data_IF_135845914586
#
_entry.id   IF_135845914586
#
_cell.length_a   1.000
_cell.length_b   1.000
_cell.length_c   1.000
_cell.angle_alpha   90.00
_cell.angle_beta   90.00
_cell.angle_gamma   90.00
#
_symmetry.space_group_name_H-M   'P 1'
#
loop_
_entity.id
_entity.type
_entity.pdbx_description
1 polymer ?
#
# COMPACT_ATOMS: atom_id res chain seq x y z
N UNK A 1 13.44 13.01 -5.41
CA UNK A 1 12.12 12.10 -5.25
C UNK A 1 12.42 10.65 -6.45
N UNK A 2 12.65 9.47 -5.75
CA UNK A 2 12.48 8.60 -6.98
C UNK A 2 10.66 7.49 -6.83
N UNK A 3 10.75 7.25 -8.00
CA UNK A 3 9.75 6.59 -7.83
C UNK A 3 9.67 5.04 -7.04
N UNK A 4 8.92 4.73 -6.29
CA UNK A 4 8.94 3.39 -5.54
C UNK A 4 7.24 2.70 -5.62
N UNK A 5 7.49 1.59 -5.08
CA UNK A 5 6.14 0.78 -5.11
C UNK A 5 6.04 -0.09 -3.53
N UNK A 6 4.81 -0.09 -3.18
CA UNK A 6 4.72 -0.78 -1.96
C UNK A 6 3.27 -1.47 -2.16
N UNK A 7 3.10 -2.71 -1.84
CA UNK A 7 2.14 -3.35 -2.39
C UNK A 7 1.35 -3.82 -0.68
N UNK A 8 0.16 -3.53 -0.48
CA UNK A 8 -0.79 -4.30 0.36
C UNK A 8 -1.95 -4.84 0.19
N UNK A 9 -2.09 -6.14 1.21
CA UNK A 9 -2.76 -7.09 0.95
C UNK A 9 -3.80 -6.88 2.34
N UNK A 10 -4.85 -6.45 1.82
CA UNK A 10 -5.77 -6.35 3.19
C UNK A 10 -7.09 -7.40 2.83
N UNK A 11 -6.91 -8.42 3.65
CA UNK A 11 -8.49 -9.39 4.11
C UNK A 11 -9.50 -8.66 3.89
N UNK A 12 -10.70 -9.39 3.36
CA UNK A 12 -11.91 -8.67 3.60
C UNK A 12 -12.25 -9.03 5.19
N UNK A 13 -11.92 -9.51 5.56
CA UNK A 13 -12.07 -10.17 7.02
C UNK A 13 -11.62 -9.36 7.93
N UNK A 14 -10.96 -8.19 7.53
CA UNK A 14 -9.53 -7.37 8.16
C UNK A 14 -10.50 -6.71 9.43
N UNK A 15 -9.45 -6.49 10.66
CA UNK A 15 -10.52 -6.04 11.43
C UNK A 15 -10.25 -4.68 11.55
N UNK A 16 -9.84 -3.65 10.51
CA UNK A 16 -9.11 -2.42 10.27
C UNK A 16 -7.80 -1.83 9.88
N UNK A 17 -6.89 -2.81 10.90
CA UNK A 17 -5.65 -2.49 11.09
C UNK A 17 -5.23 -2.19 9.90
N UNK A 18 -5.19 -3.07 8.91
CA UNK A 18 -4.12 -3.63 7.38
C UNK A 18 -4.97 -1.79 6.94
N UNK A 19 -5.90 -1.83 6.86
CA UNK A 19 -6.31 -0.93 6.10
C UNK A 19 -6.22 0.85 7.08
N UNK A 20 -5.91 0.63 8.19
CA UNK A 20 -4.96 1.80 8.76
C UNK A 20 -3.78 2.17 8.32
N UNK A 21 -2.87 1.12 8.69
CA UNK A 21 -1.74 0.87 7.99
C UNK A 21 -1.42 1.94 6.46
N UNK A 22 -2.09 1.41 5.43
CA UNK A 22 -3.00 1.65 4.52
C UNK A 22 -2.80 3.13 4.55
N UNK A 23 -3.92 3.85 5.22
CA UNK A 23 -4.44 5.06 4.93
C UNK A 23 -3.18 5.84 5.55
N UNK A 24 -2.38 5.34 6.46
CA UNK A 24 -0.95 6.28 7.40
C UNK A 24 -0.13 6.46 6.04
N UNK A 25 -0.44 5.47 5.49
CA UNK A 25 1.05 5.34 4.06
C UNK A 25 0.55 6.70 3.07
N UNK A 26 -0.75 6.02 2.33
CA UNK A 26 -1.05 7.13 1.80
C UNK A 26 -1.46 8.46 2.05
N UNK A 27 -1.29 9.04 3.05
CA UNK A 27 -0.90 10.52 3.97
C UNK A 27 0.16 11.16 4.08
N UNK A 28 1.17 9.94 4.21
CA UNK A 28 2.81 10.56 4.58
C UNK A 28 3.48 10.33 3.03
N UNK A 29 2.98 10.03 1.93
CA UNK A 29 3.80 9.96 0.68
C UNK A 29 3.06 10.42 -0.54
N UNK A 30 3.77 10.80 -1.42
CA UNK A 30 2.93 11.42 -2.67
C UNK A 30 2.80 10.35 -3.98
N UNK A 31 1.54 9.83 -3.60
CA UNK A 31 1.26 8.99 -4.48
C UNK A 31 0.65 9.05 -5.75
N UNK A 32 1.40 8.10 -6.51
CA UNK A 32 1.05 8.61 -8.86
C UNK A 32 -0.07 7.25 -8.89
N UNK A 33 -0.34 6.41 -8.63
CA UNK A 33 -1.19 5.87 -8.67
C UNK A 33 -1.65 4.68 -8.11
N UNK A 34 -2.43 3.95 -8.03
CA UNK A 34 -3.03 2.89 -6.78
C UNK A 34 -4.05 1.96 -7.84
N UNK A 35 -3.58 1.06 -8.14
CA UNK A 35 -3.77 -0.45 -8.77
C UNK A 35 -4.62 -1.15 -7.85
N UNK A 36 -5.47 -1.76 -8.09
CA UNK A 36 -6.14 -2.80 -7.07
C UNK A 36 -6.54 -4.20 -7.78
N UNK A 37 -6.97 -5.31 -6.59
CA UNK A 37 -7.70 -6.64 -7.62
C UNK A 37 -8.23 -6.86 -6.45
N UNK A 38 -9.41 -7.51 -6.11
CA UNK A 38 -10.36 -8.40 -5.70
C UNK A 38 -9.70 -9.68 -5.90
N UNK A 39 -8.98 -10.37 -4.90
CA UNK A 39 -8.80 -12.11 -5.13
C UNK A 39 -9.82 -13.10 -4.18
N UNK A 40 -9.92 -14.22 -4.70
CA UNK A 40 -10.79 -14.66 -3.80
C UNK A 40 -10.45 -16.08 -3.81
N UNK A 41 -9.95 -17.08 -2.78
CA UNK A 41 -9.56 -18.72 -2.56
C UNK A 41 -10.29 -19.28 -1.28
N UNK A 42 -9.46 -20.45 -1.48
CA UNK A 42 -11.07 -20.91 -0.34
C UNK A 42 -10.32 -20.61 1.16
N UNK A 43 -9.45 -19.99 1.55
CA UNK A 43 -8.86 -19.22 2.56
C UNK A 43 -9.53 -17.68 2.67
N UNK A 44 -10.63 -17.57 1.94
CA UNK A 44 -11.49 -15.89 1.79
C UNK A 44 -10.71 -15.02 0.83
N UNK A 45 -11.58 -14.21 0.92
CA UNK A 45 -11.07 -12.74 -0.05
C UNK A 45 -9.96 -11.79 0.14
N UNK A 46 -9.31 -11.03 -0.35
CA UNK A 46 -8.47 -10.40 0.39
C UNK A 46 -8.55 -9.04 -0.96
N UNK A 47 -8.51 -7.93 -0.73
CA UNK A 47 -7.86 -6.82 -1.48
C UNK A 47 -6.38 -6.90 -1.47
N UNK A 48 -5.84 -6.36 -2.95
CA UNK A 48 -4.53 -6.29 -3.21
C UNK A 48 -4.37 -5.43 -3.86
N UNK A 49 -3.47 -4.06 -3.08
CA UNK A 49 -3.14 -3.00 -4.25
C UNK A 49 -1.58 -3.06 -4.45
N UNK A 50 -1.33 -1.95 -5.42
CA UNK A 50 -0.32 -2.23 -5.82
C UNK A 50 -0.09 -0.20 -5.93
N UNK A 51 0.71 0.46 -4.88
CA UNK A 51 0.71 1.33 -4.86
C UNK A 51 2.54 2.54 -5.30
N UNK A 52 2.14 2.83 -6.28
CA UNK A 52 3.28 3.67 -6.68
C UNK A 52 3.24 5.06 -6.08
N UNK A 53 4.28 5.66 -5.75
CA UNK A 53 4.56 6.81 -5.27
C UNK A 53 5.76 7.41 -5.34
N UNK A 54 6.36 8.60 -4.63
CA UNK A 54 7.31 9.39 -5.29
C UNK A 54 8.11 9.30 -3.49
N UNK A 55 8.93 8.88 -3.39
CA UNK A 55 10.03 8.63 -2.03
C UNK A 55 10.73 10.37 -2.16
N UNK A 56 10.57 10.38 -0.83
CA UNK A 56 11.75 11.84 -0.55
C UNK A 56 12.80 10.89 -0.39
N UNK A 57 13.57 10.81 -0.76
CA UNK A 57 14.93 9.77 -0.92
C UNK A 57 15.95 10.61 0.13
N UNK A 58 15.70 9.86 1.73
CA UNK A 58 16.25 10.40 2.47
C UNK A 58 18.00 10.65 2.05
N UNK A 59 18.25 11.71 2.16
CA UNK A 59 19.61 11.51 1.66
C UNK A 59 20.09 11.57 3.11
N UNK A 60 21.17 9.84 2.70
CA UNK A 60 22.17 9.38 4.05
C UNK A 60 23.13 10.07 4.13
N UNK A 61 23.31 11.20 5.18
CA UNK A 61 24.31 12.05 5.65
C UNK A 61 24.87 10.93 5.86
N UNK A 62 26.35 11.27 4.99
CA UNK A 62 27.36 9.93 5.52
C UNK A 62 28.44 10.21 6.82
#
# INVERSE_FOLDING_TARGET
MLMQIKLFAIPVADSGIAQQEMNDFLKAHKILEIEQQLTSNDNGSCWCFCVRYLDQAVKVVS
#
